data_IF_712508386748
#
_entry.id   IF_712508386748
#
_cell.length_a   1.000
_cell.length_b   1.000
_cell.length_c   1.000
_cell.angle_alpha   90.00
_cell.angle_beta   90.00
_cell.angle_gamma   90.00
#
_symmetry.space_group_name_H-M   'P 1'
#
loop_
_entity.id
_entity.type
_entity.pdbx_description
1 polymer ?
#
# COMPACT_ATOMS: atom_id res chain seq x y z
N UNK A 1 -0.31 -12.56 4.45
CA UNK A 1 1.00 -12.81 4.06
C UNK A 1 0.76 -11.07 4.69
N UNK A 2 1.88 -10.94 5.79
CA UNK A 2 2.60 -9.51 6.60
C UNK A 2 2.72 -8.51 6.37
N UNK A 3 2.08 -7.60 5.76
CA UNK A 3 2.65 -6.07 5.57
C UNK A 3 3.06 -5.62 6.61
N UNK A 4 4.54 -5.63 6.58
CA UNK A 4 5.08 -4.92 8.31
C UNK A 4 4.64 -3.56 8.25
N UNK A 5 5.41 -2.99 9.38
CA UNK A 5 5.42 -1.75 9.52
C UNK A 5 6.95 -0.62 8.45
N UNK A 6 7.78 -1.62 8.19
CA UNK A 6 8.25 -1.33 7.25
C UNK A 6 8.11 -0.98 5.50
N UNK A 7 7.20 -2.44 5.20
CA UNK A 7 6.43 -1.61 3.61
C UNK A 7 4.92 -0.88 3.96
N UNK A 8 4.96 -0.92 5.45
CA UNK A 8 3.51 0.61 5.71
C UNK A 8 4.42 2.40 5.59
N UNK A 9 5.70 1.69 5.86
CA UNK A 9 6.37 3.57 5.87
C UNK A 9 7.03 3.31 4.20
N UNK A 10 7.13 2.60 3.56
CA UNK A 10 7.24 2.93 2.18
C UNK A 10 6.11 3.27 1.33
N UNK A 11 5.51 1.98 1.73
CA UNK A 11 4.15 2.83 0.64
C UNK A 11 3.47 4.85 1.05
N UNK A 12 3.40 5.01 2.29
CA UNK A 12 3.77 6.35 2.86
C UNK A 12 4.45 7.37 2.24
N UNK A 13 5.58 7.03 1.97
CA UNK A 13 6.81 7.59 1.18
C UNK A 13 6.42 7.91 -0.05
N UNK A 14 6.40 6.64 -0.97
CA UNK A 14 6.04 6.52 -2.17
C UNK A 14 4.79 7.29 -2.42
N UNK A 15 3.96 7.26 -1.81
CA UNK A 15 2.53 7.84 -1.95
C UNK A 15 2.77 9.52 -1.60
N UNK A 16 3.58 9.82 -0.67
CA UNK A 16 3.56 11.36 -0.42
C UNK A 16 4.96 11.97 -2.10
N UNK A 17 5.62 11.59 -2.08
CA UNK A 17 6.18 11.27 -3.75
C UNK A 17 6.20 11.60 -4.71
N UNK A 18 4.52 10.57 -4.55
CA UNK A 18 4.00 11.26 -6.10
C UNK A 18 2.88 11.72 -6.00
N UNK A 19 2.90 12.64 -4.96
CA UNK A 19 1.45 13.14 -4.56
C UNK A 19 -0.14 12.79 -4.80
N UNK A 20 -0.30 11.43 -4.32
CA UNK A 20 -1.23 10.61 -4.51
C UNK A 20 -2.42 11.00 -3.46
N UNK A 21 -3.70 10.79 -3.33
CA UNK A 21 -4.58 10.64 -2.56
C UNK A 21 -4.68 9.02 -1.79
N UNK A 22 -5.45 9.40 -0.89
CA UNK A 22 -6.09 7.88 -0.09
C UNK A 22 -6.53 6.82 -1.20
N UNK A 23 -7.49 7.64 -1.93
CA UNK A 23 -8.32 6.81 -2.44
C UNK A 23 -7.92 6.74 -3.96
N UNK A 24 -7.39 7.50 -4.42
CA UNK A 24 -6.34 7.61 -5.95
C UNK A 24 -5.98 6.23 -5.93
N UNK A 25 -4.85 6.15 -4.20
CA UNK A 25 -4.28 5.14 -4.70
C UNK A 25 -4.86 3.82 -3.98
N UNK A 26 -5.44 3.62 -3.36
CA UNK A 26 -6.36 2.26 -3.34
C UNK A 26 -7.20 2.06 -3.96
N UNK A 27 -7.70 3.12 -5.59
CA UNK A 27 -8.06 2.80 -7.04
C UNK A 27 -7.25 2.08 -7.55
N UNK A 28 -5.78 2.34 -7.84
CA UNK A 28 -4.63 2.04 -8.00
C UNK A 28 -4.38 0.59 -7.95
N UNK A 29 -4.29 0.61 -6.70
CA UNK A 29 -3.98 -0.96 -5.70
C UNK A 29 -5.42 -1.72 -6.17
N UNK A 30 -6.66 -1.66 -6.45
CA UNK A 30 -7.79 -2.65 -6.73
C UNK A 30 -8.50 -3.01 -5.19
N UNK A 31 -7.84 -1.88 -4.19
CA UNK A 31 -8.65 -1.96 -2.66
C UNK A 31 -9.26 -0.85 -2.36
N UNK A 32 -9.81 -1.16 -1.36
CA UNK A 32 -11.11 -0.46 -0.72
C UNK A 32 -10.12 1.02 0.31
N UNK A 33 -10.41 1.89 0.31
CA UNK A 33 -9.77 2.87 0.84
C UNK A 33 -9.54 2.44 2.32
N UNK A 34 -10.25 1.72 3.35
CA UNK A 34 -10.28 1.34 4.63
C UNK A 34 -9.53 0.45 4.87
N UNK A 35 -8.95 -0.27 3.87
CA UNK A 35 -7.94 -1.65 3.58
C UNK A 35 -6.89 -1.03 3.51
N UNK A 36 -6.72 0.45 2.31
CA UNK A 36 -4.92 1.08 2.39
C UNK A 36 -4.86 2.04 3.91
N UNK A 37 -5.89 1.81 4.54
CA UNK A 37 -5.57 2.67 5.77
C UNK A 37 -4.75 1.52 6.66
N UNK A 38 -5.57 0.09 6.69
CA UNK A 38 -4.93 -0.94 7.27
C UNK A 38 -3.31 -1.25 6.78
N UNK A 39 -3.46 -0.94 6.00
CA UNK A 39 -2.05 -0.68 5.11
C UNK A 39 -0.89 -0.26 5.70
N UNK A 40 -1.36 1.13 5.59
CA UNK A 40 -0.40 2.06 6.33
C UNK A 40 -0.56 2.44 7.17
N UNK A 41 -0.95 1.94 8.55
CA UNK A 41 -0.90 1.56 9.73
C UNK A 41 0.13 0.50 10.20
N UNK A 42 0.50 -0.43 9.34
CA UNK A 42 1.04 -1.28 9.25
C UNK A 42 0.95 -2.27 9.83
N UNK A 43 1.11 -3.88 10.30
CA UNK A 43 1.46 -5.09 11.06
C UNK A 43 -0.17 -5.84 10.10
N UNK A 44 -0.61 -5.39 9.12
CA UNK A 44 -1.67 -5.87 8.08
C UNK A 44 -1.85 -7.11 7.88
N UNK A 45 -2.27 -8.59 8.56
CA UNK A 45 -1.92 -9.40 7.61
C UNK A 45 -2.93 -9.59 6.23
N UNK A 46 -2.31 -9.61 5.13
CA UNK A 46 -2.85 -8.98 3.69
C UNK A 46 -3.34 -10.67 3.00
N UNK A 47 -4.50 -10.80 2.42
CA UNK A 47 -4.59 -11.69 1.77
C UNK A 47 -3.19 -11.56 0.27
N UNK A 48 -3.10 -12.85 -0.29
CA UNK A 48 -2.06 -12.49 -1.23
C UNK A 48 -1.90 -11.83 -2.46
N UNK A 49 -2.91 -11.71 -2.74
CA UNK A 49 -3.10 -10.69 -3.75
C UNK A 49 -3.09 -9.30 -3.77
N UNK A 50 -3.28 -8.95 -2.94
CA UNK A 50 -2.93 -7.18 -1.64
C UNK A 50 -1.85 -7.09 -1.82
N UNK A 51 -0.97 -8.39 -1.09
CA UNK A 51 0.43 -8.22 -0.27
C UNK A 51 1.20 -8.11 -1.92
N UNK A 52 1.27 -8.02 -2.85
CA UNK A 52 1.52 -8.83 -4.15
C UNK A 52 1.63 -7.44 -4.72
N UNK A 53 0.04 -7.03 -4.95
CA UNK A 53 -0.31 -5.63 -5.41
C UNK A 53 0.71 -4.58 -4.96
N UNK A 54 0.43 -4.50 -3.43
CA UNK A 54 1.16 -3.46 -2.66
C UNK A 54 2.62 -3.25 -3.22
N UNK A 55 3.52 -4.77 -3.25
CA UNK A 55 4.86 -5.28 -3.10
C UNK A 55 4.77 -4.71 -4.42
N UNK A 56 4.51 -4.93 -5.62
CA UNK A 56 4.69 -5.26 -7.12
C UNK A 56 4.91 -3.31 -7.03
N UNK A 57 3.94 -2.12 -6.67
CA UNK A 57 3.33 -1.17 -6.86
C UNK A 57 4.42 -0.27 -6.09
N UNK A 58 5.38 -0.95 -5.03
CA UNK A 58 6.48 -0.66 -4.17
C UNK A 58 7.94 -0.66 -5.04
N UNK A 59 7.54 -2.05 -5.92
CA UNK A 59 9.11 -2.43 -6.76
C UNK A 59 8.98 -1.32 -7.92
N UNK A 60 7.78 -0.79 -8.66
CA UNK A 60 8.13 0.22 -9.56
C UNK A 60 8.32 1.02 -9.35
N UNK A 61 9.91 1.69 -10.42
CA UNK A 61 10.25 2.31 -10.47
C UNK A 61 9.44 3.54 -10.95
N UNK A 62 9.25 4.52 -10.31
CA UNK A 62 8.92 5.91 -10.22
C UNK A 62 9.54 7.25 -11.23
#
# INVERSE_FOLDING_TARGET
MLLTIEHAKKVRRKRGELQLGKVQLAKKLKITPPTLAKIEAGNYDAPKRIYESVIEWLLEDY
#
